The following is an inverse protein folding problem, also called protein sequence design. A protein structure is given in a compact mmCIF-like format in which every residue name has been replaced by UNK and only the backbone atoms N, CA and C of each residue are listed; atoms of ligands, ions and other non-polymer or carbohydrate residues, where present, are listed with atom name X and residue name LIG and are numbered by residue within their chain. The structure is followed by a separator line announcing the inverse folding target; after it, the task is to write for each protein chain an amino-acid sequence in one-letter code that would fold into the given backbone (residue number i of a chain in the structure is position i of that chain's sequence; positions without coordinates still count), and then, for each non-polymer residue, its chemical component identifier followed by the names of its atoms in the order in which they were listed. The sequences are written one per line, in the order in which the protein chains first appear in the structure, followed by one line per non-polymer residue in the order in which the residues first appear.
data_IF_834236397571
#
_entry.id   IF_834236397571
#
_cell.length_a   1.000
_cell.length_b   1.000
_cell.length_c   1.000
_cell.angle_alpha   90.00
_cell.angle_beta   90.00
_cell.angle_gamma   90.00
#
_symmetry.space_group_name_H-M   'P 1'
#
loop_
_entity.id
_entity.type
_entity.pdbx_description
1 polymer ?
#
# COMPACT_ATOMS: atom_id res chain seq x y z
N UNK A 1 14.28 19.13 41.44
CA UNK A 1 13.76 20.18 40.15
C UNK A 1 14.66 18.91 38.78
N UNK A 2 16.06 18.62 38.71
CA UNK A 2 16.81 18.18 37.88
C UNK A 2 16.49 16.68 38.06
N UNK A 3 15.97 15.97 39.50
CA UNK A 3 15.71 14.64 39.13
C UNK A 3 14.49 14.76 38.18
N UNK A 4 13.64 15.11 38.43
CA UNK A 4 12.45 15.49 37.61
C UNK A 4 12.24 15.82 36.28
N UNK A 5 13.25 16.71 35.76
CA UNK A 5 13.47 16.89 34.52
C UNK A 5 14.15 15.92 33.81
N UNK A 6 14.92 15.44 34.19
CA UNK A 6 15.74 14.05 33.34
C UNK A 6 14.58 13.02 33.38
N UNK A 7 13.90 12.66 34.13
CA UNK A 7 12.81 11.50 34.42
C UNK A 7 11.63 12.06 33.25
N UNK A 8 11.56 13.07 33.34
CA UNK A 8 10.59 13.52 31.94
C UNK A 8 11.11 13.85 30.70
N UNK A 9 12.12 13.83 30.15
CA UNK A 9 13.21 13.43 29.17
C UNK A 9 13.17 11.97 29.24
N UNK A 10 13.47 11.31 29.60
CA UNK A 10 13.28 9.98 29.30
C UNK A 10 12.47 9.55 28.82
N UNK A 11 10.73 9.96 29.35
CA UNK A 11 9.45 9.75 29.21
C UNK A 11 9.43 10.24 27.69
N UNK A 12 9.98 11.76 27.05
CA UNK A 12 9.82 12.36 26.39
C UNK A 12 10.65 11.45 25.01
N UNK A 13 11.56 11.05 24.95
CA UNK A 13 12.64 9.82 24.41
C UNK A 13 11.81 8.76 23.95
N UNK A 14 10.81 7.74 24.81
CA UNK A 14 10.44 6.92 25.17
C UNK A 14 9.48 6.97 24.12
N UNK A 15 8.73 8.55 24.49
CA UNK A 15 7.49 8.61 23.52
C UNK A 15 7.45 9.11 22.13
N UNK A 16 8.66 10.14 21.89
CA UNK A 16 9.31 10.52 20.29
C UNK A 16 9.71 9.07 19.84
N UNK A 17 9.95 7.85 20.38
CA UNK A 17 10.53 6.68 19.68
C UNK A 17 9.00 6.17 19.17
N UNK A 18 8.51 5.79 19.43
CA UNK A 18 6.90 5.08 19.75
C UNK A 18 6.25 5.74 18.45
N UNK A 19 6.23 7.25 19.15
CA UNK A 19 5.44 8.43 17.70
C UNK A 19 6.04 7.90 16.61
N UNK A 20 7.61 7.78 16.74
CA UNK A 20 8.15 8.23 14.92
C UNK A 20 8.05 7.12 14.54
N UNK A 21 7.97 5.49 15.07
CA UNK A 21 7.59 4.51 14.48
C UNK A 21 6.11 4.36 14.15
N UNK A 22 5.02 4.64 14.77
CA UNK A 22 3.80 4.95 14.42
C UNK A 22 3.68 5.90 12.84
N UNK A 23 4.09 7.01 13.01
CA UNK A 23 4.50 7.85 11.88
C UNK A 23 4.83 7.32 10.95
N UNK A 24 5.73 6.41 11.06
CA UNK A 24 5.98 5.62 10.08
C UNK A 24 5.06 4.97 9.39
N UNK A 25 4.42 4.23 9.94
CA UNK A 25 3.63 2.85 9.77
C UNK A 25 2.46 3.70 9.21
N UNK A 26 2.21 4.85 9.78
CA UNK A 26 0.65 5.26 9.29
C UNK A 26 1.46 5.97 7.16
N UNK A 27 2.73 6.60 7.34
CA UNK A 27 3.18 7.54 6.07
C UNK A 27 3.29 5.78 5.11
N UNK A 28 3.43 4.72 5.53
CA UNK A 28 3.54 3.68 4.48
C UNK A 28 2.31 3.44 3.86
N UNK A 29 1.13 3.76 5.07
CA UNK A 29 -0.09 2.89 4.62
C UNK A 29 -0.65 4.09 3.68
N UNK A 30 -0.31 5.36 4.00
CA UNK A 30 -0.83 6.87 3.33
C UNK A 30 -0.09 6.62 1.83
N UNK A 31 1.00 6.26 1.77
CA UNK A 31 1.43 5.93 0.21
C UNK A 31 1.16 5.06 -0.32
N UNK A 32 1.23 3.54 0.00
CA UNK A 32 0.66 2.51 -0.61
C UNK A 32 -1.00 2.51 -0.81
N UNK A 33 -1.57 2.77 -0.02
CA UNK A 33 -3.29 3.21 -0.23
C UNK A 33 -3.68 3.38 -1.62
N UNK A 34 -3.08 5.00 -2.04
CA UNK A 34 -3.48 5.64 -3.49
C UNK A 34 -2.28 4.69 -4.37
N UNK A 35 -1.52 4.04 -4.30
CA UNK A 35 -1.31 3.20 -5.49
C UNK A 35 -1.96 2.01 -5.30
N UNK A 36 -2.16 1.16 -4.76
CA UNK A 36 -3.62 0.42 -4.51
C UNK A 36 -5.16 0.64 -5.51
N UNK A 37 -5.27 1.86 -4.82
CA UNK A 37 -6.39 2.43 -5.65
C UNK A 37 -6.51 3.23 -7.24
N UNK A 38 -5.08 2.98 -7.58
CA UNK A 38 -5.24 3.40 -8.96
C UNK A 38 -4.86 2.05 -9.64
N UNK A 39 -4.65 1.02 -8.88
CA UNK A 39 -4.30 0.02 -9.98
C UNK A 39 -5.65 -0.90 -10.23
N UNK A 40 -6.41 -0.49 -8.22
CA UNK A 40 -8.25 -1.14 -8.80
C UNK A 40 -8.78 -0.85 -10.39
N UNK A 41 -7.94 1.10 -10.08
CA UNK A 41 -9.34 1.76 -10.85
C UNK A 41 -8.68 1.36 -12.37
N UNK A 42 -7.30 1.10 -12.87
CA UNK A 42 -6.89 0.25 -13.54
C UNK A 42 -7.29 -0.75 -14.21
N UNK A 43 -7.24 -1.77 -13.28
CA UNK A 43 -7.38 -2.90 -13.71
C UNK A 43 -9.09 -3.04 -13.94
N UNK A 44 -10.30 -2.11 -13.24
CA UNK A 44 -11.28 -2.30 -13.80
C UNK A 44 -11.47 -1.63 -15.17
N UNK A 45 -10.93 -0.78 -15.47
CA UNK A 45 -10.75 -0.35 -16.76
C UNK A 45 -10.37 -1.20 -18.25
N UNK A 46 -9.31 -1.51 -18.03
CA UNK A 46 -9.25 -2.44 -18.59
C UNK A 46 -9.44 -3.78 -19.15
N UNK A 47 -10.76 -4.43 -17.79
CA UNK A 47 -11.20 -5.32 -17.69
C UNK A 47 -12.25 -5.32 -17.96
N UNK A 48 -13.15 -4.13 -17.82
CA UNK A 48 -14.13 -3.94 -19.01
C UNK A 48 -14.13 -3.60 -20.37
N UNK A 49 -12.83 -3.17 -20.56
CA UNK A 49 -12.60 -2.12 -22.20
C UNK A 49 -12.50 -3.72 -23.09
N UNK A 50 -11.78 -5.08 -22.35
CA UNK A 50 -11.59 -5.94 -23.16
C UNK A 50 -12.59 -6.89 -22.37
N UNK A 51 -13.25 -6.66 -22.03
CA UNK A 51 -15.12 -7.56 -21.94
C UNK A 51 -14.92 -8.85 -20.77
N UNK A 52 -13.84 -8.49 -19.92
CA UNK A 52 -14.10 -9.20 -19.13
C UNK A 52 -14.84 -8.73 -17.90
N UNK A 53 -15.67 -10.54 -17.14
CA UNK A 53 -16.56 -9.80 -16.10
C UNK A 53 -16.00 -10.14 -15.08
N UNK A 54 -15.29 -10.70 -14.59
CA UNK A 54 -14.23 -11.03 -13.31
C UNK A 54 -12.45 -11.20 -13.70
N UNK A 55 -11.64 -10.39 -13.18
CA UNK A 55 -10.38 -10.46 -12.80
C UNK A 55 -10.06 -11.10 -11.62
N UNK A 56 -9.43 -12.22 -11.77
CA UNK A 56 -8.37 -12.89 -10.73
C UNK A 56 -7.11 -12.41 -10.29
N UNK A 57 -6.77 -12.42 -9.18
CA UNK A 57 -5.13 -12.68 -9.06
C UNK A 57 -4.71 -14.13 -9.55
N UNK A 58 -3.22 -14.04 -10.22
CA UNK A 58 -2.89 -15.30 -11.17
C UNK A 58 -2.44 -16.07 -9.24
N UNK A 59 -1.91 -15.78 -8.27
CA UNK A 59 -1.24 -16.38 -7.34
C UNK A 59 -2.43 -17.30 -6.70
N UNK A 60 -3.40 -16.95 -7.02
CA UNK A 60 -4.59 -17.14 -6.37
C UNK A 60 -5.40 -18.42 -7.00
N UNK A 61 -4.52 -19.06 -8.36
CA UNK A 61 -5.04 -20.14 -9.28
C UNK A 61 -4.02 -20.90 -8.86
N UNK A 62 -5.05 -22.17 -8.86
CA UNK A 62 -3.90 -23.35 -9.08
C UNK A 62 -3.26 -23.68 -10.37
N UNK A 63 -3.91 -22.94 -11.87
CA UNK A 63 -3.14 -22.87 -13.07
C UNK A 63 -3.76 -21.26 -13.54
N UNK A 64 -3.05 -20.94 -14.19
CA UNK A 64 -3.13 -19.54 -14.72
C UNK A 64 -2.75 -19.07 -16.11
N UNK A 65 -2.83 -19.99 -16.85
CA UNK A 65 -2.06 -19.94 -18.59
C UNK A 65 -3.06 -19.42 -19.49
N UNK A 66 -4.50 -18.42 -18.09
CA UNK A 66 -5.43 -17.78 -19.19
C UNK A 66 -4.65 -16.03 -19.71
N UNK A 67 -5.71 -15.35 -20.36
CA UNK A 67 -5.32 -14.12 -20.44
C UNK A 67 -4.67 -13.49 -19.27
N UNK A 68 -3.52 -12.39 -19.76
CA UNK A 68 -3.06 -11.86 -18.33
C UNK A 68 -2.97 -10.28 -18.45
N UNK A 69 -3.40 -9.86 -17.77
CA UNK A 69 -3.57 -7.92 -18.11
C UNK A 69 -2.89 -7.41 -17.28
N UNK A 70 -1.98 -7.82 -16.72
CA UNK A 70 -1.06 -7.36 -16.28
C UNK A 70 0.31 -6.28 -16.74
N UNK A 71 0.28 -6.67 -17.89
CA UNK A 71 1.56 -5.84 -18.83
C UNK A 71 0.26 -4.61 -19.31
N UNK A 72 -0.89 -4.89 -19.80
CA UNK A 72 -1.65 -3.98 -20.05
C UNK A 72 -1.70 -2.47 -19.05
N UNK A 73 -2.09 -3.18 -17.50
CA UNK A 73 -2.68 -2.30 -16.15
C UNK A 73 -1.36 -1.36 -15.92
N UNK A 74 -0.14 -2.13 -15.97
CA UNK A 74 1.28 -1.45 -16.12
C UNK A 74 1.24 -0.32 -17.21
N UNK A 75 1.06 -0.59 -18.20
CA UNK A 75 0.87 1.11 -19.31
C UNK A 75 -0.22 1.50 -18.65
N UNK A 76 -0.96 1.21 -18.86
CA UNK A 76 -2.29 2.37 -17.91
C UNK A 76 -1.89 3.06 -17.07
N UNK A 77 -1.00 2.76 -16.03
CA UNK A 77 -0.29 3.48 -14.91
C UNK A 77 0.78 3.91 -15.09
N UNK A 78 1.50 3.79 -15.88
CA UNK A 78 2.57 4.84 -16.89
C UNK A 78 3.92 4.11 -16.32
N UNK A 79 3.86 2.69 -15.90
CA UNK A 79 4.98 1.77 -15.57
C UNK A 79 5.82 0.97 -16.44
#
# INVERSE_FOLDING_TARGET
ERQKEVQDMQKRIQDYGQNAQKELQTKQEEITKPIYEKVRVAIQKIGKAKGFQYVLDGSTLLLADGPNLTADIKKELGF
#
